data_IF_745551802657
#
_entry.id   IF_745551802657
#
_cell.length_a   1.000
_cell.length_b   1.000
_cell.length_c   1.000
_cell.angle_alpha   90.00
_cell.angle_beta   90.00
_cell.angle_gamma   90.00
#
_symmetry.space_group_name_H-M   'P 1'
#
loop_
_entity.id
_entity.type
_entity.pdbx_description
1 polymer ?
#
# COMPACT_ATOMS: atom_id res chain seq x y z
N UNK A 1 -5.11 -1.37 6.82
CA UNK A 1 -6.46 -0.49 7.02
C UNK A 1 -7.13 -1.20 6.33
N UNK A 2 -8.68 -0.96 6.29
CA UNK A 2 -10.27 -1.16 5.82
C UNK A 2 -10.27 -0.59 4.61
N UNK A 3 -10.86 -0.63 3.58
CA UNK A 3 -10.78 -0.18 2.29
C UNK A 3 -11.35 1.27 2.81
N UNK A 4 -10.26 1.95 2.35
CA UNK A 4 -10.73 3.52 1.90
C UNK A 4 -10.95 4.34 1.00
N UNK A 5 -10.85 3.21 -0.22
CA UNK A 5 -11.38 3.58 -1.49
C UNK A 5 -11.86 2.59 -2.32
N UNK A 6 -13.50 2.80 -2.01
CA UNK A 6 -14.41 1.67 -2.70
C UNK A 6 -14.69 2.13 -3.99
N UNK A 7 -14.23 2.80 -4.51
CA UNK A 7 -14.36 3.39 -5.85
C UNK A 7 -13.66 4.46 -6.48
N UNK A 8 -13.00 4.59 -7.80
CA UNK A 8 -12.18 5.45 -7.88
C UNK A 8 -12.56 7.45 -7.64
N UNK A 9 -13.61 7.08 -7.61
CA UNK A 9 -13.76 8.81 -7.20
C UNK A 9 -13.29 8.99 -5.57
N UNK A 10 -12.90 8.23 -5.01
CA UNK A 10 -12.81 8.36 -3.37
C UNK A 10 -11.07 8.26 -3.64
N UNK A 11 -10.03 7.81 -4.32
CA UNK A 11 -8.88 7.56 -4.70
C UNK A 11 -8.38 8.88 -4.33
N UNK A 12 -8.18 9.76 -4.36
CA UNK A 12 -7.50 11.24 -4.11
C UNK A 12 -7.55 11.34 -2.33
N UNK A 13 -8.69 11.44 -1.86
CA UNK A 13 -9.49 11.27 -0.38
C UNK A 13 -8.17 9.80 0.55
N UNK A 14 -8.76 8.70 -0.22
CA UNK A 14 -8.28 7.69 0.26
C UNK A 14 -6.42 7.66 0.55
N UNK A 15 -5.89 8.23 -0.72
CA UNK A 15 -4.56 8.19 -0.63
C UNK A 15 -3.58 8.98 0.67
N UNK A 16 -4.95 9.76 1.28
CA UNK A 16 -4.14 10.82 2.01
C UNK A 16 -4.48 10.06 3.33
N UNK A 17 -5.46 9.51 3.38
CA UNK A 17 -5.94 8.41 4.67
C UNK A 17 -4.27 7.41 4.66
N UNK A 18 -4.78 6.71 3.37
CA UNK A 18 -2.94 5.76 3.16
C UNK A 18 -1.55 6.13 3.39
N UNK A 19 -1.73 7.47 3.20
CA UNK A 19 -0.08 8.19 3.31
C UNK A 19 0.03 8.19 4.70
N UNK A 20 -1.30 8.69 6.01
CA UNK A 20 -0.75 8.94 7.38
C UNK A 20 -0.69 8.44 7.88
N UNK A 21 -1.37 6.98 7.60
CA UNK A 21 -1.22 5.45 8.08
C UNK A 21 -0.09 5.01 8.56
N UNK A 22 0.74 5.15 6.92
CA UNK A 22 2.23 4.99 6.49
C UNK A 22 3.31 5.46 7.41
N UNK A 23 2.84 6.69 7.28
CA UNK A 23 3.86 7.75 8.06
C UNK A 23 3.76 7.80 9.19
N UNK A 24 2.79 7.27 10.39
CA UNK A 24 3.11 7.02 11.70
C UNK A 24 3.45 5.45 11.54
N UNK A 25 3.46 4.97 10.96
CA UNK A 25 3.94 3.32 10.77
C UNK A 25 5.50 3.74 10.47
N UNK A 26 6.29 4.20 9.93
CA UNK A 26 7.32 4.29 9.59
C UNK A 26 8.23 5.22 11.05
N UNK A 27 7.63 6.03 11.34
CA UNK A 27 7.88 6.91 12.78
C UNK A 27 7.89 6.00 13.81
N UNK A 28 7.33 4.80 14.01
CA UNK A 28 7.31 4.25 14.60
C UNK A 28 8.18 2.75 14.84
N UNK A 29 8.74 2.71 13.50
CA UNK A 29 9.66 1.48 13.25
C UNK A 29 11.09 1.79 13.61
N UNK A 30 11.65 1.18 14.24
CA UNK A 30 13.18 1.00 15.04
C UNK A 30 14.00 0.78 13.24
N UNK A 31 15.54 1.13 13.73
CA UNK A 31 16.46 0.88 12.57
C UNK A 31 16.10 -0.87 12.15
N UNK A 32 16.47 -1.04 11.49
CA UNK A 32 16.21 -2.56 10.65
C UNK A 32 15.04 -3.17 11.12
N UNK A 33 13.99 -2.11 11.12
CA UNK A 33 12.60 -2.62 11.07
C UNK A 33 12.04 -2.68 9.54
N UNK A 34 11.38 -4.00 9.35
CA UNK A 34 10.23 -4.08 8.96
C UNK A 34 8.96 -3.36 8.93
N UNK A 35 8.25 -2.38 7.73
CA UNK A 35 6.95 -2.49 7.51
C UNK A 35 6.02 -3.57 6.84
N UNK A 36 4.74 -3.92 6.94
CA UNK A 36 4.57 -4.68 6.18
C UNK A 36 2.87 -4.33 5.81
N UNK A 37 2.34 -3.53 4.51
CA UNK A 37 1.22 -2.18 4.31
C UNK A 37 0.34 -2.97 3.51
N UNK A 38 -0.52 -2.48 3.40
CA UNK A 38 -1.53 -3.38 2.21
C UNK A 38 -2.73 -2.45 1.71
N UNK A 39 -3.31 -2.55 0.90
CA UNK A 39 -4.30 -1.97 0.33
C UNK A 39 -5.08 -2.97 -0.47
N UNK A 40 -6.75 -3.27 -0.09
CA UNK A 40 -7.81 -3.68 -0.89
C UNK A 40 -8.27 -2.58 -1.75
N UNK A 41 -8.46 -1.44 -1.65
CA UNK A 41 -9.29 -0.71 -2.62
C UNK A 41 -8.84 -0.60 -3.99
N UNK A 42 -9.96 -0.82 -4.53
CA UNK A 42 -9.64 -1.31 -5.80
C UNK A 42 -9.23 -0.09 -6.72
N UNK A 43 -9.48 1.37 -6.96
CA UNK A 43 -8.96 2.45 -6.92
C UNK A 43 -7.63 2.93 -6.94
N UNK A 44 -7.41 2.05 -6.00
CA UNK A 44 -5.92 1.86 -5.44
C UNK A 44 -5.17 1.37 -6.01
N UNK A 45 -4.36 1.69 -7.73
CA UNK A 45 -3.64 0.26 -8.51
C UNK A 45 -2.31 0.42 -7.55
N UNK A 46 -1.35 -0.55 -7.70
CA UNK A 46 -0.21 -0.97 -6.93
C UNK A 46 1.05 -0.07 -7.69
N UNK A 47 1.02 1.00 -8.43
CA UNK A 47 1.76 2.22 -8.81
C UNK A 47 1.67 3.21 -7.68
N UNK A 48 0.38 3.76 -7.30
CA UNK A 48 -0.54 4.25 -6.87
C UNK A 48 0.16 4.58 -5.22
N UNK A 49 -0.23 3.11 -4.94
CA UNK A 49 -0.10 2.46 -3.45
C UNK A 49 1.48 2.54 -3.35
N UNK A 50 2.06 2.14 -4.30
CA UNK A 50 3.73 2.57 -3.85
C UNK A 50 4.26 4.10 -3.55
N UNK A 51 3.62 4.81 -4.59
CA UNK A 51 3.77 6.80 -4.80
C UNK A 51 3.35 6.68 -2.84
N UNK A 52 1.98 6.08 -2.64
CA UNK A 52 2.04 6.81 -1.15
C UNK A 52 2.49 6.25 -0.14
N UNK A 53 2.92 5.05 -0.13
CA UNK A 53 4.12 4.51 0.95
C UNK A 53 5.31 5.52 0.48
N UNK A 54 5.74 5.48 -0.33
CA UNK A 54 6.81 6.37 -0.77
C UNK A 54 6.79 7.75 0.05
N UNK A 55 5.60 8.18 -0.37
CA UNK A 55 5.51 9.65 0.19
C UNK A 55 5.19 9.54 1.32
N UNK A 56 4.70 8.58 2.00
CA UNK A 56 5.12 8.55 3.43
C UNK A 56 6.12 8.02 4.19
N UNK A 57 7.48 7.81 3.37
CA UNK A 57 8.51 7.34 3.82
C UNK A 57 9.51 8.41 4.18
N UNK A 58 9.19 9.35 3.11
CA UNK A 58 9.42 10.65 2.28
C UNK A 58 9.43 11.97 3.95
N UNK A 59 8.04 11.94 3.97
CA UNK A 59 7.56 12.85 5.10
C UNK A 59 8.28 12.43 6.40
N UNK A 60 8.45 10.98 7.01
CA UNK A 60 9.12 10.55 7.85
C UNK A 60 10.46 10.65 7.57
N UNK A 61 10.99 11.00 6.79
CA UNK A 61 12.51 11.39 7.12
C UNK A 61 13.63 10.07 6.68
N UNK A 62 12.74 8.64 6.53
CA UNK A 62 13.44 7.43 6.24
C UNK A 62 13.78 6.77 5.11
N UNK A 63 14.67 6.45 4.65
CA UNK A 63 14.82 5.48 3.46
C UNK A 63 14.69 4.10 3.38
N UNK A 64 13.24 3.85 2.96
CA UNK A 64 12.89 2.50 2.75
C UNK A 64 13.52 1.70 1.75
N UNK A 65 13.38 0.04 1.61
CA UNK A 65 13.66 -0.42 0.43
C UNK A 65 12.54 -1.36 0.00
N UNK A 66 12.07 -1.43 -0.66
CA UNK A 66 11.11 -2.85 -1.19
C UNK A 66 11.57 -4.17 -1.15
N UNK A 67 11.64 -5.10 -0.29
CA UNK A 67 11.68 -6.07 -0.15
C UNK A 67 10.90 -7.32 -0.87
N UNK A 68 10.14 -7.12 -0.73
CA UNK A 68 8.91 -7.76 -1.63
C UNK A 68 7.73 -7.16 -2.03
N UNK A 69 6.89 -7.75 -2.79
CA UNK A 69 5.33 -7.27 -3.43
C UNK A 69 4.37 -8.59 -3.04
N UNK A 70 3.59 -8.59 -2.29
CA UNK A 70 2.64 -8.94 -2.07
C UNK A 70 1.02 -8.85 -2.95
N UNK A 71 0.38 -10.19 -3.33
CA UNK A 71 -0.94 -9.78 -3.65
C UNK A 71 -1.77 -10.99 -3.05
N UNK A 72 -3.00 -11.16 -3.23
CA UNK A 72 -4.02 -12.48 -2.95
C UNK A 72 -3.17 -13.41 -2.93
N UNK A 73 -3.66 -14.78 -2.72
CA UNK A 73 -2.94 -15.76 -2.36
C UNK A 73 -3.62 -16.97 -3.92
N UNK A 74 -3.36 -17.52 -3.94
CA UNK A 74 -3.72 -18.31 -5.09
C UNK A 74 -4.86 -19.00 -5.26
N UNK A 75 -5.70 -18.68 -3.96
CA UNK A 75 -6.99 -19.15 -3.86
C UNK A 75 -7.99 -18.28 -4.15
N UNK A 76 -7.24 -16.80 -4.55
CA UNK A 76 -8.27 -15.74 -5.36
C UNK A 76 -7.82 -15.24 -6.51
N UNK A 77 -8.10 -16.30 -7.65
CA UNK A 77 -7.19 -15.96 -8.24
C UNK A 77 -7.71 -14.69 -9.37
N UNK A 78 -7.24 -13.92 -10.41
CA UNK A 78 -7.35 -12.87 -10.93
C UNK A 78 -8.23 -13.64 -12.80
N UNK A 79 -9.04 -13.29 -12.58
CA UNK A 79 -9.38 -13.55 -14.19
C UNK A 79 -8.78 -12.74 -15.24
N UNK A 80 -8.35 -13.58 -16.55
CA UNK A 80 -7.61 -12.38 -17.62
C UNK A 80 -8.91 -11.65 -18.27
N UNK A 81 -9.75 -11.60 -17.92
CA UNK A 81 -10.94 -10.60 -18.32
C UNK A 81 -11.37 -9.97 -17.41
N UNK A 82 -10.94 -9.38 -16.18
CA UNK A 82 -11.39 -8.97 -15.18
C UNK A 82 -10.61 -8.50 -14.37
N UNK A 83 -9.02 -7.79 -14.84
CA UNK A 83 -8.15 -6.90 -13.97
C UNK A 83 -8.24 -6.57 -12.44
N UNK A 84 -9.39 -5.93 -12.47
CA UNK A 84 -10.34 -5.50 -11.83
C UNK A 84 -10.17 -6.43 -10.17
N UNK A 85 -10.09 -7.67 -10.72
CA UNK A 85 -10.13 -8.76 -9.57
C UNK A 85 -8.31 -8.19 -8.64
N UNK A 86 -7.59 -8.23 -8.97
CA UNK A 86 -6.14 -7.64 -8.91
C UNK A 86 -6.45 -6.43 -7.43
N UNK A 87 -7.31 -7.08 -6.56
CA UNK A 87 -7.64 -5.60 -5.34
C UNK A 87 -6.57 -5.97 -4.26
N UNK A 88 -6.09 -6.85 -4.11
CA UNK A 88 -4.89 -6.43 -3.08
C UNK A 88 -3.92 -5.92 -3.56
N UNK A 89 -3.32 -5.00 -2.61
CA UNK A 89 -1.61 -4.58 -2.66
C UNK A 89 -0.98 -4.78 -1.54
N UNK A 90 0.29 -5.30 -1.33
CA UNK A 90 1.03 -5.39 -0.19
C UNK A 90 1.80 -5.21 -0.68
N UNK A 91 3.17 -4.29 0.55
CA UNK A 91 3.97 -3.75 0.30
C UNK A 91 5.07 -4.17 1.64
N UNK A 92 6.12 -5.30 1.30
CA UNK A 92 6.87 -5.43 2.69
C UNK A 92 8.99 -3.83 2.47
N UNK A 93 8.57 -3.26 2.92
CA UNK A 93 9.36 -2.31 3.44
C UNK A 93 10.64 -2.71 4.46
N UNK A 94 11.87 -2.56 4.16
CA UNK A 94 13.15 -2.42 5.38
C UNK A 94 13.32 -1.27 5.35
N UNK A 95 13.62 -1.06 6.68
CA UNK A 95 14.53 0.50 7.37
C UNK A 95 15.83 0.64 6.95
#
# INVERSE_FOLDING_TARGET
PPKFAPTERHVARAARAYKDVNLWAFRLLRRGGMLFTFSCSGGVDAALFQSIVAGAALDAGVHGRIVARLAASADHPVSLNFPEGEYLKGLVVSL
#
